data_IF_647200560957
#
_entry.id   IF_647200560957
#
_cell.length_a   1.000
_cell.length_b   1.000
_cell.length_c   1.000
_cell.angle_alpha   90.00
_cell.angle_beta   90.00
_cell.angle_gamma   90.00
#
_symmetry.space_group_name_H-M   'P 1'
#
loop_
_entity.id
_entity.type
_entity.pdbx_description
1 polymer ?
#
# COMPACT_ATOMS: atom_id res chain seq x y z
N UNK A 1 13.40 -0.30 -12.07
CA UNK A 1 12.28 -1.40 -11.31
C UNK A 1 10.65 -1.32 -12.22
N UNK A 2 10.43 -2.25 -12.89
CA UNK A 2 8.55 -2.20 -13.39
C UNK A 2 8.12 -3.20 -12.11
N UNK A 3 7.16 -2.17 -11.32
CA UNK A 3 5.99 -2.30 -10.62
C UNK A 3 5.05 -2.50 -11.25
N UNK A 4 3.91 -3.12 -11.41
CA UNK A 4 2.68 -3.20 -12.29
C UNK A 4 1.56 -3.52 -10.96
N UNK A 5 2.10 -2.37 -9.94
CA UNK A 5 0.35 -2.14 -8.91
C UNK A 5 -0.93 -3.00 -9.39
N UNK A 6 -1.85 -3.84 -8.82
CA UNK A 6 -3.34 -3.94 -8.92
C UNK A 6 -4.07 -3.27 -7.87
N UNK A 7 -4.96 -1.90 -8.26
CA UNK A 7 -5.79 -1.79 -7.48
C UNK A 7 -7.57 -2.70 -7.16
N UNK A 8 -7.43 -3.03 -6.26
CA UNK A 8 -8.55 -3.73 -6.23
C UNK A 8 -9.51 -2.87 -4.40
N UNK A 9 -10.96 -2.77 -5.29
CA UNK A 9 -12.05 -2.77 -4.03
C UNK A 9 -12.55 -4.02 -3.53
N UNK A 10 -12.43 -3.47 -1.98
CA UNK A 10 -12.57 -4.89 -1.00
C UNK A 10 -13.25 -4.20 0.17
N UNK A 11 -14.17 -5.38 1.06
CA UNK A 11 -14.53 -4.38 2.21
C UNK A 11 -13.80 -5.03 3.26
N UNK A 12 -13.72 -4.32 4.26
CA UNK A 12 -12.82 -4.47 5.14
C UNK A 12 -13.49 -4.32 6.84
N UNK A 13 -13.15 -5.26 7.86
CA UNK A 13 -13.57 -5.07 9.42
C UNK A 13 -12.59 -4.27 9.96
N UNK A 14 -13.19 -2.96 10.47
CA UNK A 14 -12.10 -2.12 11.00
C UNK A 14 -12.69 -2.71 12.65
N UNK A 15 -11.59 -2.68 13.54
CA UNK A 15 -12.21 -2.96 15.38
C UNK A 15 -11.90 -1.65 16.04
N UNK A 16 -12.80 -0.60 16.56
CA UNK A 16 -11.96 0.61 17.01
C UNK A 16 -12.93 -0.11 18.34
N UNK A 17 -13.11 0.88 19.71
CA UNK A 17 -12.52 0.13 20.98
C UNK A 17 -13.84 -0.99 21.10
N UNK A 18 -13.19 -1.75 21.92
CA UNK A 18 -13.65 -3.38 22.23
C UNK A 18 -15.28 -3.74 21.85
N UNK A 19 -16.02 -2.43 21.68
CA UNK A 19 -17.49 -2.96 21.59
C UNK A 19 -18.15 -2.54 20.54
N UNK A 20 -17.73 -2.13 19.30
CA UNK A 20 -18.11 -1.55 17.84
C UNK A 20 -17.44 -2.15 16.78
N UNK A 21 -18.15 -3.07 16.25
CA UNK A 21 -17.75 -3.39 14.74
C UNK A 21 -18.14 -2.56 13.50
N UNK A 22 -17.40 -2.06 12.85
CA UNK A 22 -17.63 -1.23 11.94
C UNK A 22 -17.10 -2.02 10.52
N UNK A 23 -17.58 -1.74 9.60
CA UNK A 23 -16.95 -2.46 8.31
C UNK A 23 -16.99 -0.83 7.36
N UNK A 24 -16.01 -1.04 6.70
CA UNK A 24 -15.53 0.23 5.21
C UNK A 24 -15.08 -0.22 4.02
N UNK A 25 -16.05 -0.34 3.08
CA UNK A 25 -14.86 -0.39 1.45
C UNK A 25 -13.45 -0.08 1.58
N UNK A 26 -12.93 -0.14 1.31
CA UNK A 26 -11.58 0.22 0.96
C UNK A 26 -10.65 -0.56 -0.48
N UNK A 27 -9.77 0.72 -0.74
CA UNK A 27 -8.71 0.23 -1.83
C UNK A 27 -7.64 -0.77 -1.15
N UNK A 28 -7.53 -1.93 -1.57
CA UNK A 28 -6.65 -3.00 -1.64
C UNK A 28 -5.82 -3.19 -2.51
N UNK A 29 -4.31 -2.73 -2.24
CA UNK A 29 -3.12 -2.20 -3.45
C UNK A 29 -2.21 -3.96 -3.16
N UNK A 30 -2.32 -4.87 -4.31
CA UNK A 30 -1.98 -6.30 -4.44
C UNK A 30 -0.52 -5.66 -5.63
N UNK A 31 0.47 -5.87 -5.04
CA UNK A 31 1.69 -5.76 -5.95
C UNK A 31 2.82 -6.89 -6.19
N UNK A 32 3.20 -6.59 -6.96
CA UNK A 32 5.25 -7.12 -7.29
C UNK A 32 5.87 -6.46 -7.32
N UNK A 33 7.10 -6.24 -6.69
CA UNK A 33 8.43 -5.86 -6.99
C UNK A 33 9.47 -6.71 -7.32
N UNK A 34 10.11 -5.99 -8.36
CA UNK A 34 11.08 -7.08 -8.49
C UNK A 34 12.45 -5.94 -9.19
N UNK A 35 13.58 -6.70 -8.62
CA UNK A 35 14.73 -5.74 -8.81
C UNK A 35 15.08 -5.31 -10.38
N UNK A 36 16.09 -4.88 -10.61
CA UNK A 36 16.47 -4.28 -11.63
C UNK A 36 16.85 -5.77 -13.13
N UNK A 37 17.14 -6.93 -12.52
CA UNK A 37 17.28 -8.17 -12.81
C UNK A 37 15.68 -8.74 -13.06
N UNK A 38 15.06 -8.11 -13.19
CA UNK A 38 13.70 -8.96 -12.83
C UNK A 38 13.35 -9.84 -12.03
N UNK A 39 14.37 -10.07 -10.93
CA UNK A 39 14.10 -10.97 -10.00
C UNK A 39 13.29 -10.19 -8.74
N UNK A 40 11.50 -11.25 -8.61
CA UNK A 40 10.59 -11.04 -7.71
C UNK A 40 11.81 -10.62 -6.39
N UNK A 41 11.57 -9.50 -5.20
CA UNK A 41 11.65 -9.59 -4.17
C UNK A 41 10.76 -9.90 -3.43
N UNK A 42 9.36 -8.92 -3.53
CA UNK A 42 8.06 -9.19 -3.06
C UNK A 42 6.92 -9.30 -3.99
N UNK A 43 6.21 -10.57 -3.28
CA UNK A 43 4.95 -10.66 -4.06
C UNK A 43 3.15 -10.89 -3.47
N UNK A 44 2.43 -9.81 -3.40
CA UNK A 44 1.48 -9.89 -2.85
C UNK A 44 0.00 -10.13 -3.55
N UNK A 45 0.04 -10.78 -4.72
CA UNK A 45 -0.97 -11.07 -5.69
C UNK A 45 -2.03 -12.45 -5.23
N UNK A 46 -1.30 -13.02 -4.81
CA UNK A 46 -1.54 -14.70 -4.16
C UNK A 46 -2.31 -14.27 -3.13
N UNK A 47 -1.82 -13.35 -2.04
CA UNK A 47 -2.01 -13.57 0.01
C UNK A 47 -3.35 -13.43 -0.20
N UNK A 48 -3.81 -14.46 0.81
CA UNK A 48 -5.29 -14.19 1.37
C UNK A 48 -4.79 -13.45 2.77
N UNK A 49 -5.20 -12.34 2.68
CA UNK A 49 -5.57 -11.04 4.01
C UNK A 49 -6.28 -11.02 4.78
N UNK A 50 -5.85 -11.66 6.04
CA UNK A 50 -6.71 -11.43 7.40
C UNK A 50 -7.31 -9.97 7.34
N UNK A 51 -8.72 -10.00 8.40
CA UNK A 51 -9.12 -8.72 8.60
C UNK A 51 -8.32 -8.14 9.67
N UNK A 52 -7.56 -8.42 10.38
CA UNK A 52 -6.51 -7.85 11.48
C UNK A 52 -4.99 -7.80 10.72
N UNK A 53 -4.60 -8.36 9.16
CA UNK A 53 -2.89 -8.21 9.12
C UNK A 53 -2.84 -7.38 8.28
N UNK A 54 -1.85 -6.69 9.03
CA UNK A 54 -0.65 -5.43 8.37
C UNK A 54 0.28 -5.47 7.84
N UNK A 55 0.60 -6.87 7.82
CA UNK A 55 2.22 -7.09 7.01
C UNK A 55 1.83 -7.00 5.85
N UNK A 56 2.61 -6.35 5.03
CA UNK A 56 2.76 -6.20 3.60
C UNK A 56 1.49 -5.95 3.16
N UNK A 57 0.40 -5.03 3.70
CA UNK A 57 -0.87 -4.80 3.22
C UNK A 57 -0.91 -3.22 3.25
N UNK A 58 -1.20 -3.05 1.71
CA UNK A 58 -1.42 -1.64 1.49
C UNK A 58 -2.94 -0.92 1.67
N UNK A 59 -3.46 -0.71 2.27
CA UNK A 59 -5.12 -0.63 2.37
C UNK A 59 -5.05 1.11 2.05
N UNK A 60 -6.72 1.72 1.70
CA UNK A 60 -7.30 3.00 1.98
C UNK A 60 -7.44 3.37 3.19
N UNK A 61 -6.94 4.64 3.62
CA UNK A 61 -7.39 5.44 4.71
C UNK A 61 -8.65 6.12 4.53
N UNK A 62 -8.51 7.40 3.98
CA UNK A 62 -9.56 8.36 3.67
C UNK A 62 -8.91 9.12 2.00
N UNK A 63 -9.97 9.61 1.39
CA UNK A 63 -10.06 10.46 0.54
C UNK A 63 -9.62 12.19 0.93
N UNK A 64 -8.53 12.52 0.24
CA UNK A 64 -7.49 13.75 0.68
C UNK A 64 -8.83 14.60 0.09
N UNK A 65 -9.12 15.84 0.97
CA UNK A 65 -10.24 16.66 0.71
C UNK A 65 -9.92 17.63 -0.86
N UNK A 66 -8.75 17.25 -1.71
CA UNK A 66 -8.80 17.96 -3.07
C UNK A 66 -9.10 16.88 -4.42
N UNK A 67 -9.98 15.99 -3.71
CA UNK A 67 -10.68 15.27 -4.48
C UNK A 67 -9.71 14.40 -5.33
N UNK A 68 -8.85 14.79 -5.75
CA UNK A 68 -7.83 14.02 -6.16
C UNK A 68 -6.16 13.33 -5.91
N UNK A 69 -6.69 13.18 -4.56
CA UNK A 69 -5.52 12.58 -3.50
C UNK A 69 -6.37 11.48 -2.58
N UNK A 70 -5.18 9.67 -2.58
CA UNK A 70 -6.08 8.97 -1.36
C UNK A 70 -4.95 8.88 -0.59
N UNK A 71 -5.18 8.88 0.52
CA UNK A 71 -4.32 8.31 1.57
C UNK A 71 -4.34 6.72 1.41
N UNK A 72 -3.50 6.09 1.28
CA UNK A 72 -3.26 4.86 1.67
C UNK A 72 -2.19 4.38 3.48
N UNK A 73 -2.45 3.58 3.64
CA UNK A 73 -1.59 2.98 4.47
C UNK A 73 -0.91 1.89 4.19
N UNK A 74 0.36 1.45 4.24
CA UNK A 74 1.53 0.45 4.29
C UNK A 74 1.77 0.11 5.47
N UNK A 75 1.39 -1.15 5.76
CA UNK A 75 1.39 -1.86 7.34
C UNK A 75 3.07 -2.07 7.79
N UNK A 76 4.03 -1.73 6.67
CA UNK A 76 5.51 -2.39 7.04
C UNK A 76 5.96 -3.91 6.57
N UNK A 77 6.76 -3.98 6.76
CA UNK A 77 7.39 -6.08 6.40
C UNK A 77 7.37 -6.18 7.80
N UNK A 78 8.11 -7.54 7.85
CA UNK A 78 8.57 -8.18 9.12
C UNK A 78 8.81 -6.86 10.40
N UNK A 79 8.24 -6.91 11.47
CA UNK A 79 8.04 -5.74 12.55
C UNK A 79 7.53 -4.40 12.09
N UNK A 80 6.74 -4.91 11.27
CA UNK A 80 6.17 -3.73 11.47
C UNK A 80 6.87 -2.96 10.29
N UNK A 81 8.60 -2.84 10.08
CA UNK A 81 9.50 -1.58 9.83
C UNK A 81 9.09 -1.34 8.14
N UNK A 82 9.06 -0.26 8.23
CA UNK A 82 8.85 0.68 6.94
C UNK A 82 7.32 0.99 6.55
N UNK A 83 6.40 0.92 7.87
CA UNK A 83 5.09 0.91 7.89
C UNK A 83 4.78 2.83 8.00
N UNK A 84 3.51 2.90 7.16
CA UNK A 84 3.45 4.45 6.98
C UNK A 84 2.80 4.66 5.94
N UNK A 85 2.80 6.08 5.64
CA UNK A 85 1.57 6.61 4.49
C UNK A 85 2.31 6.58 2.84
N UNK A 86 1.41 6.38 2.19
CA UNK A 86 1.52 6.52 0.57
C UNK A 86 0.24 7.41 0.58
N UNK A 87 0.75 8.43 -0.54
CA UNK A 87 -0.04 9.47 -1.23
C UNK A 87 -0.20 9.06 -2.67
N UNK A 88 -1.33 8.42 -2.96
CA UNK A 88 -1.56 8.12 -4.47
C UNK A 88 -2.60 9.65 -4.90
N UNK A 89 -1.93 9.93 -5.97
CA UNK A 89 -2.63 11.91 -6.50
C UNK A 89 -2.54 11.61 -8.14
N UNK A 90 -4.03 11.64 -8.63
CA UNK A 90 -4.26 11.48 -9.71
C UNK A 90 -3.84 13.17 -10.52
N UNK A 91 -2.64 12.96 -11.32
CA UNK A 91 -2.37 13.84 -12.07
C UNK A 91 -2.90 14.54 -13.49
N UNK A 92 -3.32 13.39 -13.92
CA UNK A 92 -4.01 13.56 -15.24
C UNK A 92 -4.80 12.25 -15.08
N UNK A 93 -5.35 11.98 -16.67
CA UNK A 93 -6.48 11.07 -17.19
C UNK A 93 -5.56 9.53 -17.04
N UNK A 94 -3.40 9.91 -17.05
CA UNK A 94 -3.44 8.34 -17.10
C UNK A 94 -1.75 8.51 -16.81
N UNK A 95 -1.70 9.47 -15.87
CA UNK A 95 -1.01 9.59 -14.91
C UNK A 95 -1.12 9.73 -13.43
N UNK A 96 -0.55 8.80 -12.46
CA UNK A 96 -0.84 8.87 -10.94
C UNK A 96 0.61 9.47 -10.41
N UNK A 97 0.98 9.88 -9.57
CA UNK A 97 1.76 10.14 -8.59
C UNK A 97 1.79 9.37 -7.40
N UNK A 98 3.12 8.36 -7.03
CA UNK A 98 3.19 7.86 -5.64
C UNK A 98 4.22 8.52 -5.16
N UNK A 99 3.36 8.70 -3.62
CA UNK A 99 4.91 9.48 -2.70
C UNK A 99 4.55 8.17 -1.12
N UNK A 100 5.88 7.65 -0.91
CA UNK A 100 6.04 6.62 0.40
C UNK A 100 6.29 7.44 1.24
N UNK A 101 5.76 7.48 2.57
CA UNK A 101 6.53 8.45 3.46
C UNK A 101 6.52 7.33 4.86
N UNK A 102 7.51 6.65 4.96
CA UNK A 102 7.50 5.59 6.18
C UNK A 102 8.10 6.47 7.68
N UNK A 103 7.12 5.70 8.49
CA UNK A 103 7.21 6.16 9.90
C UNK A 103 8.67 5.55 10.40
N UNK A 104 9.14 6.11 11.41
CA UNK A 104 10.16 5.74 12.46
C UNK A 104 10.05 4.41 13.27
N UNK A 105 10.82 3.70 13.67
CA UNK A 105 10.65 2.62 14.48
C UNK A 105 11.31 2.34 15.31
N UNK A 106 11.38 2.34 16.40
CA UNK A 106 12.28 1.65 17.42
C UNK A 106 12.87 0.02 17.26
N UNK A 107 13.59 -0.46 16.65
CA UNK A 107 13.87 -1.93 16.97
C UNK A 107 14.75 -2.77 17.90
N UNK A 108 13.90 -3.73 18.40
CA UNK A 108 14.16 -4.23 19.52
C UNK A 108 14.71 -5.93 19.43
N UNK A 109 15.85 -5.93 19.22
CA UNK A 109 16.94 -7.29 18.93
C UNK A 109 15.96 -8.45 19.70
N UNK A 110 15.69 -7.82 21.25
CA UNK A 110 14.52 -8.95 21.93
C UNK A 110 13.48 -9.24 21.35
N UNK A 111 12.66 -8.75 20.78
CA UNK A 111 11.15 -8.69 20.24
C UNK A 111 11.43 -9.79 18.70
N UNK A 112 12.45 -9.65 18.02
CA UNK A 112 12.48 -10.12 16.86
C UNK A 112 13.46 -11.20 16.86
N UNK A 113 13.34 -12.15 16.07
CA UNK A 113 14.52 -13.33 15.83
C UNK A 113 15.86 -12.90 14.81
N UNK A 114 16.40 -13.37 15.22
CA UNK A 114 17.92 -12.97 14.18
C UNK A 114 18.38 -13.41 12.73
N UNK A 115 18.19 -12.33 11.84
CA UNK A 115 18.52 -12.98 10.98
C UNK A 115 16.75 -13.14 10.06
N UNK A 116 15.81 -12.40 10.85
CA UNK A 116 14.56 -11.66 10.34
C UNK A 116 14.76 -10.45 9.18
N UNK A 117 14.24 -10.82 8.27
CA UNK A 117 14.40 -10.21 6.62
C UNK A 117 13.46 -8.86 6.89
N UNK A 118 14.12 -7.13 7.08
CA UNK A 118 13.49 -6.10 7.29
C UNK A 118 13.67 -4.96 6.49
N UNK A 119 13.82 -5.23 5.07
CA UNK A 119 14.05 -4.87 4.05
C UNK A 119 12.88 -4.68 3.56
N UNK A 120 13.09 -3.34 3.44
CA UNK A 120 11.87 -1.97 2.69
C UNK A 120 12.02 -2.26 1.15
N UNK A 121 10.86 -2.97 0.80
CA UNK A 121 11.43 -2.96 -1.10
C UNK A 121 10.10 -2.11 -1.60
N UNK A 122 9.66 -1.52 -1.10
CA UNK A 122 8.43 -0.39 -1.73
C UNK A 122 9.13 1.06 -2.29
N UNK A 123 9.64 1.23 -3.65
CA UNK A 123 9.86 2.59 -3.61
C UNK A 123 9.66 4.08 -2.95
N UNK A 124 11.07 4.02 -1.75
CA UNK A 124 11.28 5.01 -1.12
C UNK A 124 11.40 6.78 -2.01
N UNK A 125 11.27 6.63 -3.35
CA UNK A 125 11.60 7.53 -4.02
C UNK A 125 10.27 9.15 -4.01
N UNK A 126 10.35 9.83 -3.88
CA UNK A 126 9.50 11.27 -3.88
C UNK A 126 9.70 11.17 -5.59
N UNK A 127 8.11 11.55 -5.74
CA UNK A 127 7.40 11.97 -7.29
C UNK A 127 7.47 10.78 -8.09
N UNK A 128 7.78 9.46 -7.85
CA UNK A 128 6.80 7.90 -8.80
C UNK A 128 6.01 8.51 -9.87
N UNK A 129 6.24 8.60 -10.52
CA UNK A 129 4.62 8.89 -12.12
C UNK A 129 4.76 7.21 -12.40
N UNK A 130 3.26 7.00 -12.47
CA UNK A 130 2.88 5.52 -12.96
C UNK A 130 2.11 6.05 -13.92
N UNK A 131 2.17 5.78 -15.35
CA UNK A 131 1.63 5.53 -16.55
C UNK A 131 1.02 5.12 -17.04
N UNK A 132 -0.48 4.81 -17.13
CA UNK A 132 -1.30 3.92 -17.61
C UNK A 132 -1.35 3.91 -19.10
N UNK A 133 -1.06 2.82 -20.11
CA UNK A 133 -1.66 2.95 -21.28
C UNK A 133 -2.95 3.27 -21.72
N UNK A 134 -3.94 2.76 -20.77
CA UNK A 134 -5.34 3.39 -20.50
C UNK A 134 -5.80 4.51 -20.19
N UNK A 135 -6.50 5.04 -20.60
CA UNK A 135 -7.51 6.01 -19.82
C UNK A 135 -8.12 5.73 -18.40
N UNK A 136 -8.11 6.17 -16.81
CA UNK A 136 -8.82 6.17 -16.29
C UNK A 136 -10.40 6.35 -16.31
N UNK A 137 -11.61 5.74 -16.44
CA UNK A 137 -12.62 5.78 -16.88
C UNK A 137 -13.32 6.52 -15.44
N UNK A 138 -14.26 7.87 -15.78
CA UNK A 138 -15.20 8.14 -15.24
C UNK A 138 -15.69 7.16 -14.31
N UNK A 139 -16.09 7.68 -12.70
CA UNK A 139 -17.13 6.92 -12.35
C UNK A 139 -18.57 6.76 -12.98
N UNK A 140 -18.94 8.23 -13.27
CA UNK A 140 -20.14 8.41 -13.81
C UNK A 140 -21.16 7.77 -15.22
N UNK A 141 -19.84 7.04 -16.04
CA UNK A 141 -19.91 5.88 -17.06
C UNK A 141 -20.24 4.86 -17.03
N UNK A 142 -20.85 4.39 -15.61
CA UNK A 142 -21.45 3.06 -15.43
C UNK A 142 -22.73 2.95 -15.24
#
# INVERSE_FOLDING_TARGET
MKNNPIINESTNKYSSPPQYKYYKDVLSVRYIIKNSLGITLQNTQNDTFQSNQLKNTIYSRWVESDDNKILLYYGGTNCRVGWGDIYLKKINSTQISWEYRPNDIILDSNKYSEGTDINIYLPGTKDLIFTNHFNFKPLSDI
#
